data_IF_994265488706
#
_entry.id   IF_994265488706
#
_cell.length_a   1.000
_cell.length_b   1.000
_cell.length_c   1.000
_cell.angle_alpha   90.00
_cell.angle_beta   90.00
_cell.angle_gamma   90.00
#
_symmetry.space_group_name_H-M   'P 1'
#
loop_
_entity.id
_entity.type
_entity.pdbx_description
1 polymer ?
#
# COMPACT_ATOMS: atom_id res chain seq x y z
N UNK A 1 -77.50 17.50 7.80
CA UNK A 1 -76.71 16.38 7.90
C UNK A 1 -75.06 16.92 7.12
N UNK A 2 -73.88 17.57 8.29
CA UNK A 2 -72.56 17.64 7.42
C UNK A 2 -71.63 16.50 7.73
N UNK A 3 -71.10 16.21 6.47
CA UNK A 3 -70.02 15.74 6.32
C UNK A 3 -68.90 15.97 6.80
N UNK A 4 -68.31 15.75 7.36
CA UNK A 4 -66.74 15.76 7.67
C UNK A 4 -65.43 15.21 7.33
N UNK A 5 -65.10 15.78 6.44
CA UNK A 5 -63.74 14.82 5.03
C UNK A 5 -62.42 15.61 6.17
N UNK A 6 -62.28 14.12 6.56
CA UNK A 6 -60.72 13.54 7.15
C UNK A 6 -60.18 13.55 6.17
N UNK A 7 -58.90 14.39 5.64
CA UNK A 7 -57.41 14.39 5.00
C UNK A 7 -57.08 14.00 5.66
N UNK A 8 -56.36 12.58 5.14
CA UNK A 8 -55.21 11.91 5.95
C UNK A 8 -53.69 12.32 5.21
N UNK A 9 -53.02 13.59 5.59
CA UNK A 9 -51.53 13.11 5.15
C UNK A 9 -50.60 12.30 5.43
N UNK A 10 -50.23 11.83 4.06
CA UNK A 10 -49.26 9.98 4.17
C UNK A 10 -48.03 11.19 4.21
N UNK A 11 -47.39 11.38 5.55
CA UNK A 11 -45.68 11.80 5.36
C UNK A 11 -44.76 10.49 4.81
N UNK A 12 -44.71 10.54 3.41
CA UNK A 12 -43.60 9.90 2.97
C UNK A 12 -42.09 10.20 3.55
N UNK A 13 -41.44 9.33 4.62
CA UNK A 13 -40.23 9.84 5.07
C UNK A 13 -38.95 8.82 3.93
N UNK A 14 -38.62 9.93 3.26
CA UNK A 14 -37.50 9.05 2.54
C UNK A 14 -36.22 9.07 3.15
N UNK A 15 -36.03 8.08 3.44
CA UNK A 15 -34.62 7.31 3.88
C UNK A 15 -33.52 7.24 2.88
N UNK A 16 -33.00 7.96 2.95
CA UNK A 16 -31.72 8.12 2.03
C UNK A 16 -31.00 6.70 2.51
N UNK A 17 -30.30 5.93 1.90
CA UNK A 17 -29.60 4.77 2.15
C UNK A 17 -28.28 5.27 2.45
N UNK A 18 -28.14 5.02 3.64
CA UNK A 18 -26.15 5.32 4.36
C UNK A 18 -25.38 4.56 3.65
N UNK A 19 -25.02 5.16 3.07
CA UNK A 19 -23.61 4.66 2.67
C UNK A 19 -22.98 3.85 3.30
N UNK A 20 -23.23 2.65 3.38
CA UNK A 20 -22.40 1.83 4.38
C UNK A 20 -20.52 1.58 3.91
N UNK A 21 -20.25 2.35 4.36
CA UNK A 21 -18.54 2.68 4.61
C UNK A 21 -18.05 1.04 4.99
N UNK A 22 -17.88 1.44 3.58
CA UNK A 22 -16.70 -0.18 3.43
C UNK A 22 -15.97 -0.39 4.52
N UNK A 23 -16.78 -1.31 5.99
CA UNK A 23 -15.88 -1.20 6.91
C UNK A 23 -14.89 -2.09 6.86
N UNK A 24 -13.07 -1.78 6.03
CA UNK A 24 -12.54 -2.49 6.57
C UNK A 24 -12.30 -3.39 7.65
N UNK A 25 -11.71 -4.55 7.55
CA UNK A 25 -11.48 -5.61 8.36
C UNK A 25 -10.25 -6.41 8.86
N UNK A 26 -9.49 -5.50 7.62
CA UNK A 26 -7.79 -5.93 8.09
C UNK A 26 -7.18 -5.00 8.83
N UNK A 27 -6.19 -5.83 9.32
CA UNK A 27 -4.93 -4.78 10.22
C UNK A 27 -4.06 -4.25 8.97
N UNK A 28 -3.85 -2.76 9.53
CA UNK A 28 -2.86 -1.71 8.74
C UNK A 28 -1.02 -3.36 8.25
N UNK A 29 -1.14 -4.03 9.25
CA UNK A 29 0.18 -4.89 8.95
C UNK A 29 -0.34 -5.64 8.09
N UNK A 30 -1.39 -6.28 7.82
CA UNK A 30 -2.35 -7.38 6.95
C UNK A 30 -2.35 -6.87 5.51
N UNK A 31 -2.49 -5.69 5.54
CA UNK A 31 -2.70 -5.04 4.02
C UNK A 31 -1.42 -4.74 3.75
N UNK A 32 -0.44 -4.29 4.36
CA UNK A 32 0.85 -4.23 3.39
C UNK A 32 1.30 -5.39 3.19
N UNK A 33 1.29 -6.40 4.41
CA UNK A 33 1.60 -7.31 4.06
C UNK A 33 1.26 -8.70 2.83
N UNK A 34 -0.02 -7.84 2.29
CA UNK A 34 -1.00 -8.59 1.22
C UNK A 34 0.30 -7.77 0.04
N UNK A 35 0.07 -6.78 0.23
CA UNK A 35 0.53 -5.70 -0.83
C UNK A 35 1.92 -6.01 -1.08
N UNK A 36 3.14 -5.85 -0.04
CA UNK A 36 4.05 -6.26 -0.59
C UNK A 36 4.76 -8.30 -0.77
N UNK A 37 3.47 -8.60 -0.73
CA UNK A 37 3.79 -10.09 -1.30
C UNK A 37 3.50 -9.92 -2.69
N UNK A 38 2.13 -9.95 -2.79
CA UNK A 38 1.86 -9.38 -4.51
C UNK A 38 2.57 -8.45 -5.37
N UNK A 39 3.13 -7.27 -4.80
CA UNK A 39 3.98 -6.70 -5.60
C UNK A 39 4.96 -6.75 -5.81
N UNK A 40 6.46 -7.30 -4.51
CA UNK A 40 7.78 -7.82 -4.98
C UNK A 40 7.70 -9.33 -5.18
N UNK A 41 6.87 -9.62 -4.55
CA UNK A 41 7.24 -11.53 -4.46
C UNK A 41 7.00 -12.02 -5.87
N UNK A 42 5.75 -11.65 -5.80
CA UNK A 42 4.86 -12.27 -6.83
C UNK A 42 5.05 -11.41 -8.46
N UNK A 43 5.68 -10.62 -8.09
CA UNK A 43 5.79 -9.39 -9.25
C UNK A 43 4.46 -8.85 -9.71
N UNK A 44 3.27 -8.74 -9.32
CA UNK A 44 1.92 -8.51 -9.88
C UNK A 44 1.68 -6.94 -9.89
N UNK A 45 2.76 -6.02 -10.45
CA UNK A 45 2.74 -4.80 -9.84
C UNK A 45 1.37 -4.10 -10.16
N UNK A 46 0.94 -4.00 -11.09
CA UNK A 46 -0.01 -3.22 -11.60
C UNK A 46 -1.65 -4.37 -10.96
N UNK A 47 -2.00 -5.20 -10.40
CA UNK A 47 -2.90 -5.83 -9.97
C UNK A 47 -2.52 -5.46 -8.07
N UNK A 48 -1.45 -5.22 -7.72
CA UNK A 48 -0.80 -4.84 -6.58
C UNK A 48 -1.07 -3.65 -5.95
N UNK A 49 -1.26 -2.64 -6.92
CA UNK A 49 -1.35 -1.24 -6.66
C UNK A 49 -2.75 -0.71 -6.86
N UNK A 50 -3.58 -1.35 -7.89
CA UNK A 50 -4.85 -1.16 -8.00
C UNK A 50 -5.81 -1.86 -6.60
N UNK A 51 -5.10 -3.02 -6.55
CA UNK A 51 -5.83 -3.81 -4.88
C UNK A 51 -5.32 -2.95 -3.97
N UNK A 52 -4.32 -2.36 -3.66
CA UNK A 52 -4.28 -2.18 -2.16
C UNK A 52 -3.91 -0.07 -1.88
N UNK A 53 -3.52 0.05 -3.10
CA UNK A 53 -3.39 1.89 -3.37
C UNK A 53 -4.17 2.45 -3.34
N UNK A 54 -4.75 3.81 -3.19
CA UNK A 54 -5.37 4.67 -2.99
C UNK A 54 -5.07 5.24 -4.55
N UNK A 55 -5.71 5.42 -5.28
CA UNK A 55 -5.45 6.55 -6.37
C UNK A 55 -4.97 7.86 -6.06
N UNK A 56 -4.78 8.28 -5.18
CA UNK A 56 -4.27 9.84 -4.56
C UNK A 56 -3.23 9.35 -3.57
N UNK A 57 -2.99 8.22 -4.21
CA UNK A 57 -1.82 8.17 -2.87
C UNK A 57 -0.22 8.66 -3.26
N UNK A 58 -0.03 9.21 -1.79
CA UNK A 58 0.62 10.25 -2.25
C UNK A 58 2.53 9.56 -1.94
N UNK A 59 3.59 10.48 -2.33
CA UNK A 59 4.75 9.40 -2.56
C UNK A 59 5.81 10.60 -2.22
N UNK A 60 6.71 10.01 -1.21
CA UNK A 60 7.78 10.91 -0.62
C UNK A 60 9.30 10.60 -1.18
N UNK A 61 9.46 9.38 -1.74
CA UNK A 61 10.57 9.05 -2.48
C UNK A 61 10.51 10.46 -3.39
N UNK A 62 11.78 11.09 -3.69
CA UNK A 62 12.27 12.29 -3.84
C UNK A 62 12.46 11.89 -6.05
N UNK A 63 12.41 10.55 -6.27
CA UNK A 63 12.86 9.80 -7.23
C UNK A 63 11.68 9.46 -8.15
N UNK A 64 10.29 9.50 -7.37
CA UNK A 64 8.77 9.12 -7.63
C UNK A 64 8.29 9.97 -7.82
N UNK A 65 6.71 9.61 -8.83
CA UNK A 65 6.00 10.93 -8.51
C UNK A 65 5.09 10.51 -8.09
N UNK A 66 4.18 11.70 -7.16
CA UNK A 66 2.52 11.08 -6.59
C UNK A 66 1.84 10.46 -7.30
N UNK A 67 0.64 9.77 -6.91
CA UNK A 67 -0.08 8.74 -7.49
C UNK A 67 0.00 7.27 -7.99
N UNK A 68 -1.29 6.69 -7.80
CA UNK A 68 -0.74 5.46 -8.17
C UNK A 68 -0.88 4.84 -9.46
N UNK A 69 -1.43 5.74 -10.30
CA UNK A 69 -1.39 5.63 -11.44
C UNK A 69 0.37 5.41 -12.32
N UNK A 70 0.89 6.98 -11.77
CA UNK A 70 2.33 6.92 -11.62
C UNK A 70 3.15 5.76 -11.49
N UNK A 71 3.10 5.47 -9.90
CA UNK A 71 4.02 4.70 -9.51
C UNK A 71 3.95 3.08 -10.13
N UNK A 72 2.25 2.99 -11.30
CA UNK A 72 2.22 1.72 -11.81
C UNK A 72 3.18 2.23 -13.02
N UNK A 73 3.31 2.65 -13.46
CA UNK A 73 3.85 3.21 -14.99
C UNK A 73 5.10 3.60 -14.72
N UNK A 74 6.11 3.95 -13.85
CA UNK A 74 7.22 3.91 -13.19
C UNK A 74 7.55 2.30 -13.58
N UNK A 75 7.02 1.31 -12.45
CA UNK A 75 7.44 0.28 -11.40
C UNK A 75 7.20 -1.03 -12.51
N UNK A 76 6.53 -1.10 -12.95
CA UNK A 76 5.78 -2.45 -14.05
C UNK A 76 6.64 -2.30 -15.25
N UNK A 77 7.19 -1.70 -15.79
CA UNK A 77 8.01 -1.99 -17.32
C UNK A 77 9.68 -1.80 -16.42
N UNK A 78 9.90 -1.36 -15.25
CA UNK A 78 11.26 -1.74 -14.86
C UNK A 78 11.39 -2.95 -13.79
N UNK A 79 9.89 -3.63 -13.18
CA UNK A 79 10.41 -5.48 -13.06
C UNK A 79 9.96 -5.95 -14.36
N UNK A 80 9.55 -5.84 -15.44
CA UNK A 80 10.11 -6.57 -16.77
C UNK A 80 11.22 -6.15 -17.16
N UNK A 81 11.83 -5.28 -17.06
CA UNK A 81 13.29 -5.26 -17.96
C UNK A 81 14.43 -6.23 -16.45
N UNK A 82 13.98 -5.94 -15.28
CA UNK A 82 14.63 -6.88 -13.88
C UNK A 82 13.88 -7.89 -13.79
N UNK A 83 13.86 -9.22 -14.48
CA UNK A 83 13.23 -10.43 -13.84
C UNK A 83 13.79 -11.19 -12.99
N UNK A 84 15.41 -10.80 -13.14
CA UNK A 84 15.79 -11.45 -11.73
C UNK A 84 16.48 -10.64 -10.62
N UNK A 85 15.36 -9.39 -10.13
CA UNK A 85 15.05 -8.64 -9.06
C UNK A 85 14.51 -9.43 -8.65
N UNK A 86 15.12 -8.97 -6.85
CA UNK A 86 14.68 -9.97 -5.56
C UNK A 86 14.36 -9.36 -4.46
N UNK A 87 13.31 -9.25 -3.47
CA UNK A 87 13.06 -8.48 -2.41
C UNK A 87 12.99 -9.49 -1.22
N UNK A 88 13.79 -9.20 0.00
CA UNK A 88 13.64 -10.69 0.90
C UNK A 88 12.89 -9.42 1.82
N UNK A 89 11.58 -9.92 2.69
CA UNK A 89 11.12 -9.24 3.95
C UNK A 89 11.88 -9.59 4.85
N UNK A 90 12.89 -8.96 6.05
CA UNK A 90 13.36 -9.17 7.24
C UNK A 90 12.00 -9.16 8.09
N UNK A 91 11.47 -8.08 8.31
CA UNK A 91 10.36 -7.43 9.74
C UNK A 91 9.53 -6.40 8.51
N UNK A 92 8.61 -6.60 9.43
CA UNK A 92 7.21 -5.82 9.60
C UNK A 92 7.34 -5.47 10.70
N UNK A 93 6.96 -4.26 11.29
CA UNK A 93 7.01 -3.47 12.26
C UNK A 93 5.47 -2.49 12.28
N UNK A 94 4.36 -2.75 13.04
CA UNK A 94 3.10 -1.70 12.98
C UNK A 94 3.03 -0.95 14.21
N UNK A 95 2.66 0.31 14.04
CA UNK A 95 2.12 1.17 15.24
C UNK A 95 0.69 1.94 14.51
N UNK A 96 -0.20 1.62 15.18
CA UNK A 96 -1.35 2.35 14.46
C UNK A 96 -1.52 1.93 13.16
N UNK A 97 -1.56 3.14 12.15
CA UNK A 97 -2.11 2.86 10.83
C UNK A 97 -0.56 2.89 10.06
N UNK A 98 0.90 2.99 10.92
CA UNK A 98 2.08 3.55 10.13
C UNK A 98 2.66 1.91 10.12
N UNK A 99 2.99 2.03 9.18
CA UNK A 99 3.91 -0.05 9.13
C UNK A 99 5.03 -0.02 8.09
N UNK A 100 6.13 -0.09 8.88
CA UNK A 100 7.48 -0.11 8.70
C UNK A 100 7.55 -1.77 7.76
N UNK A 101 8.38 -1.50 6.65
CA UNK A 101 8.78 -2.86 6.19
C UNK A 101 10.50 -2.56 5.53
N UNK A 102 11.33 -3.64 6.96
CA UNK A 102 12.90 -3.38 6.88
C UNK A 102 13.10 -4.97 5.29
N UNK A 103 13.62 -4.71 4.30
CA UNK A 103 13.96 -5.32 3.49
C UNK A 103 15.23 -5.61 2.78
N UNK A 104 15.70 -6.41 2.32
CA UNK A 104 16.98 -6.73 1.02
C UNK A 104 16.36 -6.67 -0.07
N UNK A 105 16.38 -5.64 -0.92
CA UNK A 105 16.64 -5.57 -2.18
C UNK A 105 17.56 -5.84 -3.34
N UNK A 106 17.36 -6.81 -4.09
CA UNK A 106 18.79 -7.06 -5.41
C UNK A 106 17.73 -6.56 -6.54
N UNK A 107 18.66 -6.19 -7.72
CA UNK A 107 18.60 -5.55 -8.73
C UNK A 107 18.95 -7.14 -9.84
N UNK A 108 20.13 -7.50 -9.40
CA UNK A 108 20.54 -8.86 -10.37
C UNK A 108 20.62 -9.84 -8.82
N UNK A 109 21.37 -11.45 -9.67
CA UNK A 109 21.48 -12.24 -8.71
C UNK A 109 22.49 -11.94 -7.92
N UNK A 110 23.83 -10.87 -8.71
CA UNK A 110 25.18 -11.19 -7.48
C UNK A 110 25.09 -9.74 -7.34
N UNK A 111 24.01 -8.61 -7.24
CA UNK A 111 24.17 -7.49 -6.46
C UNK A 111 24.22 -7.98 -5.15
N UNK A 112 25.24 -7.32 -4.38
CA UNK A 112 24.78 -6.59 -2.63
C UNK A 112 23.66 -6.29 -2.66
N UNK A 113 22.94 -5.65 -3.31
CA UNK A 113 21.46 -5.13 -3.06
C UNK A 113 21.76 -4.05 -1.89
N UNK A 114 20.57 -3.17 -1.33
CA UNK A 114 20.12 -2.02 -0.89
C UNK A 114 19.28 -2.90 0.65
N UNK A 115 20.18 -2.14 1.66
CA UNK A 115 18.55 -2.28 2.77
C UNK A 115 17.94 -1.31 2.71
N UNK A 116 16.57 -1.45 2.32
CA UNK A 116 15.33 -0.63 2.48
C UNK A 116 14.62 -0.61 3.34
N UNK A 117 14.03 0.23 4.34
CA UNK A 117 12.80 0.36 5.07
C UNK A 117 11.60 1.25 4.59
N UNK A 118 10.57 0.89 3.86
CA UNK A 118 9.44 1.28 3.30
C UNK A 118 8.67 1.92 4.62
N UNK A 119 7.84 2.45 4.92
CA UNK A 119 7.45 3.51 5.93
C UNK A 119 5.98 3.35 4.94
N UNK A 120 4.73 2.78 5.05
CA UNK A 120 3.55 3.00 4.71
C UNK A 120 2.37 3.06 5.50
N UNK A 121 1.61 4.53 4.82
CA UNK A 121 0.29 4.64 6.02
C UNK A 121 -0.69 4.27 5.33
N UNK A 122 -1.69 3.36 6.44
CA UNK A 122 -2.81 2.38 5.41
C UNK A 122 -4.21 3.20 5.90
N UNK A 123 -5.16 3.95 5.34
CA UNK A 123 -6.22 4.29 5.45
C UNK A 123 -7.42 3.46 4.89
N UNK A 124 -8.89 3.41 5.22
CA UNK A 124 -9.90 2.59 5.01
C UNK A 124 -9.10 1.34 4.20
N UNK A 125 -8.19 0.10 4.82
CA UNK A 125 -7.76 -1.00 3.78
C UNK A 125 -6.61 -1.10 2.61
N UNK A 126 -6.58 0.83 2.56
CA UNK A 126 -5.90 1.21 1.07
C UNK A 126 -4.59 1.63 1.70
N UNK A 127 -3.51 1.70 1.14
CA UNK A 127 -2.10 2.21 1.26
C UNK A 127 -2.33 3.82 0.35
N UNK A 128 -2.15 4.67 1.36
CA UNK A 128 -2.47 6.18 0.80
C UNK A 128 -1.17 6.85 0.96
N UNK A 129 -0.13 6.49 1.81
CA UNK A 129 1.45 7.13 1.91
C UNK A 129 2.16 6.45 1.84
N UNK A 130 3.39 6.71 1.02
CA UNK A 130 4.85 6.37 1.34
C UNK A 130 6.04 6.78 1.69
N UNK A 131 6.82 6.52 2.02
CA UNK A 131 8.19 7.35 2.47
C UNK A 131 9.14 5.52 2.45
N UNK A 132 10.45 6.02 1.85
CA UNK A 132 11.68 5.18 1.67
C UNK A 132 13.10 5.47 2.46
N UNK A 133 13.68 5.15 2.64
CA UNK A 133 15.17 5.21 2.59
C UNK A 133 15.59 3.80 2.68
N UNK A 134 17.01 3.82 1.50
CA UNK A 134 17.63 2.89 1.46
C UNK A 134 19.09 3.10 1.78
N UNK A 135 19.82 2.15 2.20
CA UNK A 135 21.24 1.97 1.68
C UNK A 135 21.95 1.24 1.57
N UNK A 136 22.98 0.93 0.39
CA UNK A 136 23.98 0.04 -0.40
C UNK A 136 24.23 -0.70 0.52
N UNK A 137 24.30 -2.03 0.84
CA UNK A 137 25.16 -3.26 1.44
C UNK A 137 26.34 -3.16 1.04
N UNK A 138 27.20 -2.87 1.83
CA UNK A 138 28.99 -2.39 1.99
C UNK A 138 29.22 -3.54 1.59
N UNK A 139 30.38 -3.78 0.74
CA UNK A 139 31.61 -4.59 0.02
C UNK A 139 32.57 -5.25 1.77
N UNK A 140 32.56 -4.38 2.26
CA UNK A 140 33.51 -4.17 4.02
C UNK A 140 32.44 -3.45 5.21
N UNK A 141 32.03 -4.26 6.14
CA UNK A 141 31.41 -3.84 7.30
C UNK A 141 32.26 -3.83 8.88
N UNK A 142 32.42 -2.65 9.30
CA UNK A 142 32.86 -2.64 10.22
C UNK A 142 32.62 -3.62 11.68
N UNK A 143 31.21 -4.37 11.31
CA UNK A 143 31.22 -5.45 11.90
C UNK A 143 30.54 -6.35 11.57
N UNK A 144 30.49 -7.77 12.35
CA UNK A 144 30.19 -8.88 11.30
C UNK A 144 28.64 -9.35 11.77
N UNK A 145 27.42 -8.27 12.28
CA UNK A 145 26.23 -8.66 13.02
C UNK A 145 25.58 -8.33 11.30
N UNK A 146 26.09 -7.83 10.51
CA UNK A 146 24.78 -7.73 9.10
C UNK A 146 24.00 -6.75 9.51
N UNK A 147 23.38 -6.54 8.25
CA UNK A 147 22.65 -5.36 8.18
C UNK A 147 20.53 -6.04 8.28
N UNK A 148 20.54 -7.13 8.21
CA UNK A 148 19.34 -7.77 8.47
C UNK A 148 19.43 -8.97 9.14
#
# INVERSE_FOLDING_TARGET
MRATAVLLTVTLALTAPLAEADQCRLKPKEVVTRFMTQFYLDKQVRAAFETWVEPGYIQHNPLAMTGRDAAIAFLEPFFQAHPDASYSIKRIIADGNLVAVHSHAKFTADDRGLAVVDILRVDHCKIAEHWDVAQPVPEKSANTNGMF
#
